data_IF_248962380955
#
_entry.id   IF_248962380955
#
_cell.length_a   1.000
_cell.length_b   1.000
_cell.length_c   1.000
_cell.angle_alpha   90.00
_cell.angle_beta   90.00
_cell.angle_gamma   90.00
#
_symmetry.space_group_name_H-M   'P 1'
#
loop_
_entity.id
_entity.type
_entity.pdbx_description
1 polymer ?
#
# COMPACT_ATOMS: atom_id res chain seq x y z
N UNK A 1 -20.28 5.17 12.14
CA UNK A 1 -19.00 4.48 12.37
C UNK A 1 -17.67 5.05 12.13
N UNK A 2 -16.84 4.61 12.96
CA UNK A 2 -15.35 5.32 13.10
C UNK A 2 -14.63 4.29 13.06
N UNK A 3 -12.99 4.61 12.75
CA UNK A 3 -11.82 4.01 11.95
C UNK A 3 -10.80 4.44 13.01
N UNK A 4 -9.75 3.07 13.29
CA UNK A 4 -8.57 3.44 13.47
C UNK A 4 -7.55 2.90 13.05
N UNK A 5 -6.27 3.69 12.53
CA UNK A 5 -5.19 3.17 11.29
C UNK A 5 -4.13 3.28 12.45
N UNK A 6 -3.58 2.34 12.53
CA UNK A 6 -2.00 1.77 13.39
C UNK A 6 -1.00 2.15 12.38
N UNK A 7 -0.33 3.02 12.62
CA UNK A 7 0.80 3.86 11.93
C UNK A 7 2.18 3.80 12.64
N UNK A 8 1.77 3.32 13.64
CA UNK A 8 3.19 3.36 14.97
C UNK A 8 4.15 2.94 14.54
N UNK A 9 4.75 1.94 13.49
CA UNK A 9 5.57 1.13 13.02
C UNK A 9 6.77 1.71 12.58
N UNK A 10 8.33 1.28 12.88
CA UNK A 10 9.63 1.31 12.52
C UNK A 10 9.49 1.21 10.90
N UNK A 11 8.97 0.30 10.20
CA UNK A 11 9.40 -0.10 9.00
C UNK A 11 10.40 -0.61 8.61
N UNK A 12 11.14 -1.03 9.29
CA UNK A 12 12.78 -1.18 8.98
C UNK A 12 12.89 -2.61 7.76
N UNK A 13 11.90 -3.40 7.53
CA UNK A 13 11.93 -4.42 6.35
C UNK A 13 11.70 -3.61 4.86
N UNK A 14 11.32 -2.01 4.99
CA UNK A 14 11.44 -1.52 3.60
C UNK A 14 12.38 -0.57 3.82
N UNK A 15 13.79 -1.00 4.37
CA UNK A 15 14.89 0.11 4.44
C UNK A 15 15.33 -0.69 2.80
N UNK A 16 15.97 0.77 1.86
CA UNK A 16 16.52 1.93 2.28
C UNK A 16 15.53 3.22 2.09
N UNK A 17 13.98 2.55 1.62
CA UNK A 17 12.71 3.33 1.20
C UNK A 17 12.28 4.51 3.10
N UNK A 18 12.87 3.57 4.25
CA UNK A 18 11.94 4.04 5.53
C UNK A 18 12.96 4.42 5.94
N UNK A 19 14.35 5.09 5.61
CA UNK A 19 15.58 5.54 5.84
C UNK A 19 15.12 7.20 6.52
N UNK A 20 14.39 7.73 5.78
CA UNK A 20 14.08 9.47 5.84
C UNK A 20 12.35 9.48 5.86
N UNK A 21 11.44 8.35 5.79
CA UNK A 21 10.28 8.36 5.15
C UNK A 21 9.43 7.17 6.27
N UNK A 22 8.44 7.66 7.34
CA UNK A 22 7.89 6.47 7.78
C UNK A 22 6.77 5.80 7.20
N UNK A 23 6.94 4.61 7.37
CA UNK A 23 6.37 3.47 6.43
C UNK A 23 5.15 3.97 6.10
N UNK A 24 4.58 4.02 6.72
CA UNK A 24 2.74 4.55 5.83
C UNK A 24 3.17 5.68 4.92
N UNK A 25 4.27 6.62 4.88
CA UNK A 25 3.82 7.48 3.26
C UNK A 25 5.38 7.28 2.41
N UNK A 26 5.43 6.01 2.50
CA UNK A 26 6.47 5.20 1.39
C UNK A 26 5.15 5.60 0.31
N UNK A 27 5.73 6.04 -0.96
CA UNK A 27 4.94 6.41 -1.90
C UNK A 27 4.28 5.37 -2.82
N UNK A 28 3.27 5.29 -2.84
CA UNK A 28 2.38 4.23 -4.04
C UNK A 28 2.14 4.96 -5.09
N UNK A 29 2.43 4.88 -6.47
CA UNK A 29 1.76 5.90 -7.38
C UNK A 29 1.66 7.29 -6.71
N UNK A 30 2.79 7.93 -6.35
CA UNK A 30 3.15 9.51 -6.44
C UNK A 30 1.95 9.43 -4.50
N UNK A 31 1.74 8.51 -4.06
CA UNK A 31 0.84 8.67 -2.73
C UNK A 31 1.20 8.14 -1.91
N UNK A 32 1.34 8.76 -0.39
CA UNK A 32 1.14 7.87 0.77
C UNK A 32 0.64 5.98 0.57
N UNK A 33 0.96 5.02 1.21
CA UNK A 33 0.33 4.14 1.06
C UNK A 33 -1.22 4.40 2.25
N UNK A 34 -0.97 5.38 3.01
CA UNK A 34 -2.11 5.81 4.23
C UNK A 34 -2.99 6.63 2.96
N UNK A 35 -2.64 7.19 2.42
CA UNK A 35 -3.62 7.96 1.84
C UNK A 35 -4.60 6.99 0.96
N UNK A 36 -3.92 5.55 0.36
CA UNK A 36 -5.03 4.56 -0.19
C UNK A 36 -5.78 4.21 1.45
N UNK A 37 -5.01 3.64 2.10
CA UNK A 37 -6.20 3.34 3.43
C UNK A 37 -7.15 4.29 3.56
N UNK A 38 -6.76 6.12 3.63
CA UNK A 38 -7.95 6.29 3.66
C UNK A 38 -9.21 6.79 2.82
N UNK A 39 -8.89 6.48 1.97
CA UNK A 39 -9.39 6.21 0.51
C UNK A 39 -10.57 4.86 0.53
N UNK A 40 -9.73 3.91 0.60
CA UNK A 40 -10.75 2.56 1.66
C UNK A 40 -11.79 2.90 2.60
N UNK A 41 -11.51 3.53 3.72
CA UNK A 41 -12.37 3.95 4.27
C UNK A 41 -13.47 4.78 3.71
N UNK A 42 -13.02 6.12 3.31
CA UNK A 42 -14.25 7.11 2.73
C UNK A 42 -15.08 6.44 1.43
N UNK A 43 -14.22 5.68 0.88
CA UNK A 43 -15.63 4.68 -0.37
C UNK A 43 -16.35 3.80 0.32
N UNK A 44 -16.28 3.38 1.77
CA UNK A 44 -16.97 2.62 2.97
C UNK A 44 -17.79 3.98 3.60
N UNK A 45 -18.27 4.55 3.82
CA UNK A 45 -18.62 5.81 4.57
C UNK A 45 -18.26 6.13 5.62
N UNK A 46 -16.87 5.87 5.72
CA UNK A 46 -16.24 6.18 6.90
C UNK A 46 -15.32 7.25 7.19
N UNK A 47 -15.09 8.26 8.00
CA UNK A 47 -15.02 9.72 7.54
C UNK A 47 -14.00 10.23 9.14
N UNK A 48 -14.73 9.66 10.15
CA UNK A 48 -13.88 10.00 11.36
C UNK A 48 -12.79 9.01 11.34
N UNK A 49 -11.72 9.40 11.25
CA UNK A 49 -10.68 8.79 11.38
C UNK A 49 -9.50 9.08 12.62
N UNK A 50 -9.11 8.10 13.19
CA UNK A 50 -8.08 8.22 14.33
C UNK A 50 -7.11 7.42 13.51
N UNK A 51 -5.71 7.85 13.72
CA UNK A 51 -4.50 7.99 13.52
C UNK A 51 -3.37 7.57 14.35
N UNK A 52 -3.59 6.36 15.04
CA UNK A 52 -1.80 6.25 15.90
C UNK A 52 -0.61 6.20 15.81
N UNK A 53 0.39 7.16 16.11
CA UNK A 53 1.48 7.30 15.46
C UNK A 53 2.64 7.48 16.84
N UNK A 54 3.60 6.95 16.20
CA UNK A 54 4.92 6.88 17.10
C UNK A 54 6.00 7.17 16.38
N UNK A 55 6.58 7.07 15.45
CA UNK A 55 7.89 7.06 14.80
C UNK A 55 7.32 8.13 13.88
N UNK A 56 8.14 9.15 13.79
CA UNK A 56 8.28 10.59 13.17
C UNK A 56 6.87 10.90 12.44
N UNK A 57 6.32 10.87 14.13
CA UNK A 57 4.50 11.57 13.89
C UNK A 57 4.32 13.05 12.91
N UNK A 58 5.59 13.81 13.05
CA UNK A 58 5.55 15.12 12.09
C UNK A 58 5.25 14.95 10.59
N UNK A 59 5.87 14.46 9.95
CA UNK A 59 5.54 14.14 8.40
C UNK A 59 4.24 13.49 8.06
N UNK A 60 3.43 12.78 9.13
CA UNK A 60 2.03 12.47 8.98
C UNK A 60 1.60 13.39 9.10
N UNK A 61 1.55 14.01 10.26
CA UNK A 61 0.55 15.29 10.50
C UNK A 61 0.58 16.50 9.39
N UNK A 62 2.05 16.85 9.06
CA UNK A 62 2.24 17.74 8.33
C UNK A 62 1.66 17.36 6.89
N UNK A 63 1.74 16.24 6.43
CA UNK A 63 0.68 15.95 5.71
C UNK A 63 -0.28 15.95 5.38
N UNK A 64 -1.38 15.32 6.17
CA UNK A 64 -2.53 14.90 6.06
C UNK A 64 -3.63 16.03 6.83
N UNK A 65 -2.76 16.90 7.89
CA UNK A 65 -3.69 17.93 8.46
C UNK A 65 -4.98 17.47 9.69
N UNK A 66 -5.76 18.18 9.46
CA UNK A 66 -7.47 17.77 9.95
C UNK A 66 -7.86 16.64 8.84
N UNK A 67 -7.33 16.07 7.47
CA UNK A 67 -7.96 15.42 7.09
C UNK A 67 -9.13 16.04 6.00
N UNK A 68 -9.51 17.51 5.81
CA UNK A 68 -10.60 18.24 4.92
C UNK A 68 -9.98 17.68 3.79
N UNK A 69 -8.89 17.98 3.00
CA UNK A 69 -8.27 17.89 1.79
C UNK A 69 -8.52 16.51 1.17
N UNK A 70 -8.99 15.36 2.21
CA UNK A 70 -9.30 14.15 1.47
C UNK A 70 -10.94 13.95 2.20
N UNK A 71 -11.35 15.18 2.56
CA UNK A 71 -12.56 14.79 2.94
C UNK A 71 -13.14 13.71 3.78
N UNK A 72 -12.35 13.85 4.60
CA UNK A 72 -12.32 12.82 6.13
C UNK A 72 -11.71 14.07 7.23
N UNK A 73 -11.88 13.17 8.79
CA UNK A 73 -11.86 14.12 9.69
C UNK A 73 -10.93 13.07 10.10
N UNK A 74 -9.49 14.02 10.85
CA UNK A 74 -8.47 12.85 11.38
C UNK A 74 -7.80 13.66 12.47
N UNK A 75 -8.02 12.57 13.50
CA UNK A 75 -7.38 12.85 14.46
C UNK A 75 -6.18 12.04 14.92
N UNK A 76 -5.36 12.25 15.70
CA UNK A 76 -4.31 11.75 15.94
C UNK A 76 -3.57 11.65 17.44
N UNK A 77 -3.27 9.91 17.76
CA UNK A 77 -3.01 9.63 19.12
C UNK A 77 -1.87 9.28 19.49
N UNK A 78 -0.63 10.58 19.36
CA UNK A 78 0.64 10.14 19.83
C UNK A 78 1.36 9.41 21.04
N UNK A 79 1.64 7.97 20.19
CA UNK A 79 2.75 6.93 21.61
C UNK A 79 3.87 7.43 22.13
N UNK A 80 4.07 8.07 23.16
CA UNK A 80 5.34 8.16 23.93
C UNK A 80 6.18 7.27 23.58
N UNK A 81 5.87 5.82 24.18
CA UNK A 81 6.53 4.61 23.78
C UNK A 81 5.73 3.60 23.00
N UNK A 82 6.37 2.92 22.64
CA UNK A 82 5.60 1.47 21.83
C UNK A 82 5.06 1.18 22.59
N UNK A 83 3.28 1.22 22.27
CA UNK A 83 2.32 -0.03 22.99
C UNK A 83 2.04 -0.63 22.57
N UNK A 84 2.39 -1.47 21.23
CA UNK A 84 1.91 -2.84 20.74
C UNK A 84 0.84 -2.48 20.02
N UNK A 85 0.32 -3.52 19.04
CA UNK A 85 -0.98 -3.06 17.97
C UNK A 85 -2.27 -2.23 18.53
N UNK A 86 -2.47 -3.14 19.56
CA UNK A 86 -3.64 -2.66 20.39
C UNK A 86 -3.29 -1.80 21.52
N UNK A 87 -2.58 -1.64 22.65
CA UNK A 87 -2.56 -0.78 23.91
C UNK A 87 -2.62 0.33 23.81
N UNK A 88 -2.52 1.18 22.47
CA UNK A 88 -2.96 2.23 21.86
C UNK A 88 -4.52 2.67 21.88
N UNK A 89 -5.30 1.67 21.60
CA UNK A 89 -6.76 1.78 21.58
C UNK A 89 -7.34 1.92 22.83
N UNK A 90 -6.17 1.73 24.38
CA UNK A 90 -6.96 1.96 25.45
C UNK A 90 -6.86 3.53 25.87
N UNK A 91 -6.42 3.98 25.19
CA UNK A 91 -6.28 5.42 25.28
C UNK A 91 -7.74 6.47 24.85
N UNK A 92 -8.12 5.64 23.68
CA UNK A 92 -8.71 5.98 22.91
C UNK A 92 -10.65 5.45 23.14
N UNK A 93 -10.76 4.72 24.17
CA UNK A 93 -11.82 4.55 24.65
C UNK A 93 -13.10 5.55 24.94
N UNK A 94 -12.65 6.63 25.38
CA UNK A 94 -13.63 7.93 25.82
C UNK A 94 -14.11 8.46 24.06
N UNK A 95 -13.34 7.78 22.71
CA UNK A 95 -13.90 8.48 21.50
C UNK A 95 -14.45 7.40 21.06
N UNK A 96 -14.36 6.43 21.40
CA UNK A 96 -15.11 5.04 20.34
C UNK A 96 -16.22 4.70 21.12
N UNK A 97 -17.40 4.96 20.67
CA UNK A 97 -18.51 4.76 21.41
C UNK A 97 -19.72 4.15 20.37
N UNK A 98 -19.37 3.46 19.42
CA UNK A 98 -20.00 3.05 18.63
C UNK A 98 -18.98 1.75 17.95
N UNK A 99 -19.39 0.42 16.92
CA UNK A 99 -18.32 -0.45 16.12
C UNK A 99 -17.38 0.64 15.00
N UNK A 100 -16.15 0.01 15.42
CA UNK A 100 -15.77 0.60 14.72
C UNK A 100 -14.24 -0.57 13.91
N UNK A 101 -13.80 0.11 12.60
CA UNK A 101 -12.39 -0.02 12.05
C UNK A 101 -11.01 -0.30 12.63
N UNK A 102 -10.49 -1.06 12.68
CA UNK A 102 -8.96 -0.71 12.85
C UNK A 102 -8.53 -1.59 11.68
N UNK A 103 -7.50 -0.71 11.10
CA UNK A 103 -6.52 -1.46 9.87
C UNK A 103 -5.12 -0.94 10.36
N UNK A 104 -4.44 -1.74 9.47
CA UNK A 104 -2.99 -1.32 9.76
C UNK A 104 -2.70 0.11 8.35
N UNK A 105 -1.93 0.87 8.69
CA UNK A 105 -1.72 1.93 7.75
C UNK A 105 -0.22 1.22 6.95
N UNK A 106 -0.16 0.85 6.88
CA UNK A 106 0.43 -0.38 5.68
C UNK A 106 0.71 -1.23 4.87
N UNK A 107 -0.97 -1.10 5.06
CA UNK A 107 -1.85 -2.57 3.92
C UNK A 107 -2.44 -1.63 3.63
N UNK A 108 -2.35 -2.37 1.69
CA UNK A 108 -3.01 -1.99 -0.14
C UNK A 108 -4.15 -2.86 0.49
N UNK A 109 -5.61 -2.90 0.29
CA UNK A 109 -6.21 -3.36 0.42
C UNK A 109 -7.58 -3.06 -0.42
N UNK A 110 -8.45 -3.39 -1.22
CA UNK A 110 -9.84 -2.97 -1.95
C UNK A 110 -10.73 -3.84 -0.92
N UNK A 111 -10.89 -4.69 -0.05
CA UNK A 111 -12.04 -5.30 0.81
C UNK A 111 -13.39 -4.38 0.80
N UNK A 112 -14.34 -5.14 1.08
CA UNK A 112 -15.63 -4.54 1.40
C UNK A 112 -15.85 -4.51 2.91
N UNK A 113 -15.66 -3.22 3.55
CA UNK A 113 -15.68 -3.15 4.90
C UNK A 113 -17.19 -3.15 5.38
N UNK A 114 -18.19 -2.50 4.56
CA UNK A 114 -19.69 -2.74 4.75
C UNK A 114 -19.64 -4.26 4.74
N UNK A 115 -19.57 -4.52 4.05
CA UNK A 115 -19.82 -6.39 4.12
C UNK A 115 -19.17 -6.86 5.05
N UNK A 116 -18.30 -6.57 5.25
CA UNK A 116 -17.36 -7.13 7.01
C UNK A 116 -18.48 -6.53 8.13
N UNK A 117 -18.35 -5.13 8.27
CA UNK A 117 -19.54 -4.89 9.37
C UNK A 117 -21.08 -5.15 9.40
N UNK A 118 -21.68 -5.41 8.70
CA UNK A 118 -22.61 -6.25 8.68
C UNK A 118 -23.02 -7.69 9.04
N UNK A 119 -21.66 -8.52 8.52
CA UNK A 119 -21.49 -9.65 8.76
C UNK A 119 -21.17 -9.46 10.66
N UNK A 120 -20.59 -8.96 11.34
CA UNK A 120 -20.14 -8.55 12.26
C UNK A 120 -21.49 -7.97 13.17
N UNK A 121 -22.04 -7.31 12.99
CA UNK A 121 -23.43 -6.88 13.49
C UNK A 121 -24.47 -7.81 13.76
N UNK A 122 -24.48 -8.81 12.55
CA UNK A 122 -25.62 -10.04 12.03
C UNK A 122 -25.10 -11.04 13.59
N UNK A 123 -23.72 -11.54 13.75
CA UNK A 123 -23.04 -12.10 14.51
C UNK A 123 -23.37 -11.74 16.15
N UNK A 124 -23.67 -10.88 16.35
CA UNK A 124 -23.22 -10.05 18.04
C UNK A 124 -21.90 -10.21 17.75
N UNK A 125 -20.75 -9.97 17.09
CA UNK A 125 -19.14 -9.88 17.66
C UNK A 125 -19.07 -8.74 18.42
N UNK A 126 -18.31 -9.11 19.46
CA UNK A 126 -17.35 -7.88 20.09
C UNK A 126 -16.72 -8.00 19.46
N UNK A 127 -15.70 -8.55 18.71
CA UNK A 127 -14.31 -8.58 17.71
C UNK A 127 -14.78 -9.69 16.33
N UNK A 128 -14.23 -8.91 14.91
CA UNK A 128 -14.59 -9.61 13.79
C UNK A 128 -13.06 -9.34 13.33
N UNK A 129 -12.32 -10.39 12.77
CA UNK A 129 -10.88 -10.50 12.06
C UNK A 129 -11.13 -11.00 10.73
N UNK A 130 -10.79 -9.90 10.10
CA UNK A 130 -10.94 -10.40 8.32
C UNK A 130 -9.75 -10.84 8.06
N UNK A 131 -10.01 -11.77 7.11
CA UNK A 131 -8.77 -13.05 6.80
C UNK A 131 -8.95 -13.04 5.34
N UNK A 132 -8.05 -13.41 4.74
CA UNK A 132 -7.32 -13.62 3.41
C UNK A 132 -6.51 -14.91 3.15
N UNK A 133 -6.24 -15.48 2.46
CA UNK A 133 -5.33 -16.61 2.06
C UNK A 133 -4.52 -16.60 1.26
N UNK A 134 -3.47 -16.71 1.52
CA UNK A 134 -1.59 -16.16 0.76
C UNK A 134 -1.59 -17.85 0.41
N UNK A 135 -0.10 -18.12 -0.24
CA UNK A 135 0.31 -19.08 -0.88
C UNK A 135 1.37 -19.40 0.82
N UNK A 136 2.16 -18.43 1.37
CA UNK A 136 3.01 -18.55 2.19
C UNK A 136 2.53 -18.26 3.62
N UNK A 137 1.81 -18.82 4.33
CA UNK A 137 1.26 -18.16 5.97
C UNK A 137 2.29 -18.10 7.10
N UNK A 138 3.69 -18.26 6.62
CA UNK A 138 4.64 -18.29 8.03
C UNK A 138 5.04 -17.02 8.46
N UNK A 139 4.96 -16.14 7.86
CA UNK A 139 5.03 -14.69 8.46
C UNK A 139 3.55 -14.06 8.76
N UNK A 140 2.29 -14.62 8.94
CA UNK A 140 1.45 -13.75 9.48
C UNK A 140 0.92 -15.15 10.75
N UNK A 141 -0.56 -14.37 11.15
CA UNK A 141 -1.46 -14.70 12.32
C UNK A 141 -1.91 -16.00 11.90
N UNK A 142 -2.11 -17.53 11.59
CA UNK A 142 -3.25 -18.10 11.18
C UNK A 142 -4.79 -18.19 11.92
N UNK A 143 -5.58 -18.83 11.29
CA UNK A 143 -6.92 -18.75 12.10
C UNK A 143 -7.62 -19.69 11.78
N UNK A 144 -7.80 -20.75 12.37
CA UNK A 144 -8.91 -21.34 12.22
C UNK A 144 -10.37 -21.20 12.90
N UNK A 145 -11.69 -21.53 11.35
CA UNK A 145 -12.66 -21.02 12.27
C UNK A 145 -13.46 -22.30 12.26
N UNK A 146 -14.40 -22.23 12.99
CA UNK A 146 -15.72 -22.87 12.82
C UNK A 146 -17.06 -22.67 11.32
N UNK A 147 -17.83 -23.55 10.96
CA UNK A 147 -18.73 -23.07 9.99
C UNK A 147 -19.20 -22.03 10.01
N UNK A 148 -19.84 -21.53 11.37
CA UNK A 148 -20.25 -20.41 11.62
C UNK A 148 -19.05 -19.03 11.56
N UNK A 149 -18.17 -18.89 11.10
CA UNK A 149 -17.04 -18.40 11.32
C UNK A 149 -16.52 -17.84 13.02
N UNK A 150 -16.86 -18.47 13.93
CA UNK A 150 -16.35 -18.35 15.30
C UNK A 150 -14.48 -18.85 15.63
N UNK A 151 -14.13 -17.87 15.80
CA UNK A 151 -13.06 -18.66 15.52
C UNK A 151 -12.64 -19.34 16.75
N UNK A 152 -11.64 -20.98 16.61
CA UNK A 152 -11.39 -21.74 17.27
C UNK A 152 -9.83 -21.67 17.59
N UNK A 153 -9.11 -21.28 16.72
CA UNK A 153 -7.54 -21.20 16.71
C UNK A 153 -6.75 -20.09 16.20
N UNK A 154 -6.01 -19.27 16.95
CA UNK A 154 -5.21 -18.67 16.65
C UNK A 154 -3.58 -18.81 16.47
N UNK A 155 -2.75 -18.76 15.82
CA UNK A 155 -1.08 -18.84 15.97
C UNK A 155 -0.54 -17.82 15.03
N UNK A 156 -0.32 -16.76 15.84
CA UNK A 156 0.89 -15.76 15.27
C UNK A 156 2.33 -16.51 15.04
N UNK A 157 2.50 -16.07 13.85
CA UNK A 157 3.81 -16.57 12.94
C UNK A 157 4.05 -17.86 12.70
N UNK A 158 3.64 -18.84 12.31
CA UNK A 158 3.77 -19.99 13.18
C UNK A 158 5.17 -20.67 12.52
N UNK A 159 5.44 -22.09 13.35
CA UNK A 159 6.32 -22.82 12.68
C UNK A 159 5.97 -23.33 11.33
N UNK A 160 6.71 -23.89 10.59
CA UNK A 160 6.46 -24.38 9.76
C UNK A 160 5.47 -26.29 9.71
N UNK A 161 5.96 -26.63 11.16
CA UNK A 161 4.76 -27.99 11.45
C UNK A 161 4.01 -27.72 12.51
N UNK A 162 3.57 -25.91 12.85
CA UNK A 162 2.53 -25.30 13.11
C UNK A 162 1.59 -25.14 12.23
N UNK A 163 1.48 -24.84 11.04
CA UNK A 163 0.99 -24.35 10.12
C UNK A 163 -0.30 -25.65 9.50
N UNK A 164 -1.38 -25.40 9.72
CA UNK A 164 -2.75 -25.58 9.37
C UNK A 164 -3.76 -25.44 8.65
N UNK A 165 -3.38 -24.33 7.71
CA UNK A 165 -4.20 -23.40 7.24
C UNK A 165 -3.37 -22.43 6.49
N UNK A 166 -3.75 -21.88 4.82
CA UNK A 166 -3.33 -21.35 4.32
C UNK A 166 -3.91 -19.39 4.71
N UNK A 167 -5.18 -19.45 5.43
CA UNK A 167 -5.95 -18.48 5.38
C UNK A 167 -5.10 -17.70 7.28
N UNK A 168 -5.22 -16.16 6.61
CA UNK A 168 -4.23 -15.39 7.74
C UNK A 168 -5.14 -14.32 8.09
N UNK A 169 -4.64 -13.80 9.15
CA UNK A 169 -5.03 -12.41 10.14
C UNK A 169 -4.61 -11.21 8.80
N UNK A 170 -5.47 -10.26 8.73
CA UNK A 170 -5.12 -9.42 7.72
C UNK A 170 -4.52 -8.13 8.49
N UNK A 171 -4.70 -8.49 9.81
CA UNK A 171 -4.61 -6.77 10.55
C UNK A 171 -5.68 -5.64 10.41
N UNK A 172 -6.55 -6.63 9.88
CA UNK A 172 -7.87 -5.47 9.22
C UNK A 172 -9.07 -5.95 10.22
N UNK A 173 -9.76 -5.01 11.19
CA UNK A 173 -10.41 -5.43 12.18
C UNK A 173 -11.95 -4.84 12.26
N UNK A 174 -12.90 -5.58 12.53
CA UNK A 174 -14.34 -4.97 13.25
C UNK A 174 -14.45 -4.81 14.62
N UNK A 175 -14.40 -3.90 15.51
CA UNK A 175 -14.36 -3.95 17.24
C UNK A 175 -15.62 -2.95 17.25
N UNK A 176 -15.95 -3.92 18.49
CA UNK A 176 -16.93 -2.98 19.47
C UNK A 176 -16.80 -2.37 20.44
N UNK A 177 -16.62 -1.25 21.08
CA UNK A 177 -16.23 -0.59 22.08
C UNK A 177 -16.02 -1.62 23.94
N UNK A 178 -17.13 -2.66 23.45
CA UNK A 178 -16.73 -3.49 24.56
C UNK A 178 -15.28 -4.10 24.90
N UNK A 179 -14.36 -4.30 23.72
CA UNK A 179 -12.93 -4.98 23.13
C UNK A 179 -12.14 -4.11 24.11
N UNK A 180 -12.43 -3.00 24.35
CA UNK A 180 -11.49 -2.34 24.64
C UNK A 180 -11.34 -2.58 26.26
N UNK A 181 -11.96 -2.84 27.08
CA UNK A 181 -12.01 -3.71 28.46
C UNK A 181 -11.27 -4.56 28.94
N UNK A 182 -10.55 -5.26 27.99
CA UNK A 182 -9.84 -6.54 27.91
C UNK A 182 -8.78 -5.90 27.81
N UNK A 183 -7.95 -4.65 27.01
CA UNK A 183 -6.91 -3.82 26.91
C UNK A 183 -6.27 -3.29 28.59
N UNK A 184 -5.41 -3.94 29.03
CA UNK A 184 -4.79 -3.05 30.32
C UNK A 184 -4.46 -1.77 29.97
N UNK A 185 -4.41 -1.04 30.85
CA UNK A 185 -4.39 0.93 31.03
C UNK A 185 -2.68 0.86 31.11
N UNK A 186 -1.76 1.31 30.09
CA UNK A 186 -0.74 1.80 30.08
C UNK A 186 0.19 0.46 29.86
N UNK A 187 -0.11 -0.08 29.38
CA UNK A 187 0.79 -1.28 29.48
C UNK A 187 0.53 -1.14 27.48
N UNK A 188 2.36 -2.15 27.37
CA UNK A 188 2.36 -2.84 25.65
C UNK A 188 1.22 -3.71 25.86
N UNK A 189 0.15 -3.83 24.70
CA UNK A 189 -0.20 -4.69 24.26
C UNK A 189 -0.75 -4.68 23.10
N UNK A 190 -0.73 -6.35 22.25
CA UNK A 190 -1.18 -6.63 21.24
C UNK A 190 -1.87 -7.10 20.47
N UNK A 191 -2.56 -7.14 19.40
CA UNK A 191 -3.88 -7.71 19.06
C UNK A 191 -3.46 -9.47 19.01
N UNK A 192 -2.72 -9.88 18.78
CA UNK A 192 -2.40 -11.45 17.90
C UNK A 192 -1.64 -11.79 19.20
N UNK A 193 -0.77 -11.63 20.14
CA UNK A 193 -0.50 -12.30 21.77
C UNK A 193 -1.18 -12.29 22.32
N UNK A 194 -2.07 -10.93 22.76
CA UNK A 194 -2.32 -11.06 24.36
C UNK A 194 -4.06 -10.90 24.10
N UNK A 195 -4.71 -10.07 23.14
CA UNK A 195 -6.23 -9.68 22.33
C UNK A 195 -6.78 -11.00 22.39
N UNK A 196 -6.30 -11.15 21.67
CA UNK A 196 -6.95 -12.29 20.60
C UNK A 196 -7.15 -14.06 21.63
N UNK A 197 -5.71 -14.48 21.96
CA UNK A 197 -6.08 -15.23 23.24
C UNK A 197 -7.07 -15.02 23.94
N UNK A 198 -7.23 -13.92 24.68
CA UNK A 198 -7.81 -13.66 25.73
C UNK A 198 -9.46 -13.67 25.36
N UNK A 199 -9.41 -13.11 24.38
CA UNK A 199 -11.16 -13.43 23.71
C UNK A 199 -11.49 -14.66 23.55
N UNK A 200 -10.51 -15.51 22.94
CA UNK A 200 -10.96 -17.00 23.24
C UNK A 200 -11.03 -18.14 24.27
N UNK A 201 -10.03 -17.82 25.07
CA UNK A 201 -10.22 -18.30 26.61
C UNK A 201 -11.43 -17.88 27.70
N UNK A 202 -11.55 -16.86 27.04
CA UNK A 202 -13.11 -16.07 28.26
C UNK A 202 -14.10 -16.74 27.34
N UNK A 203 -14.30 -17.22 26.00
CA UNK A 203 -15.45 -17.80 24.72
C UNK A 203 -15.77 -16.55 24.23
N UNK A 204 -15.18 -15.55 24.31
CA UNK A 204 -16.08 -14.00 23.91
C UNK A 204 -16.86 -14.32 22.30
N UNK A 205 -17.78 -13.66 21.68
CA UNK A 205 -17.86 -13.76 20.56
C UNK A 205 -16.94 -13.24 19.59
N UNK A 206 -16.02 -13.72 19.48
CA UNK A 206 -14.81 -13.39 18.26
C UNK A 206 -14.93 -14.46 17.33
N UNK A 207 -15.18 -13.68 15.70
CA UNK A 207 -15.69 -14.54 14.69
C UNK A 207 -14.29 -14.07 13.67
N UNK A 208 -14.67 -14.83 12.78
CA UNK A 208 -13.75 -14.30 11.39
C UNK A 208 -14.91 -14.08 9.97
N UNK A 209 -14.14 -12.91 9.26
CA UNK A 209 -14.67 -12.67 7.93
C UNK A 209 -13.64 -13.11 7.00
N UNK A 210 -13.96 -14.07 5.76
CA UNK A 210 -12.98 -13.87 4.88
C UNK A 210 -13.57 -12.67 3.89
N UNK A 211 -12.31 -12.25 3.45
CA UNK A 211 -12.54 -10.87 2.81
C UNK A 211 -12.21 -11.08 1.22
N UNK A 212 -13.29 -10.85 0.33
CA UNK A 212 -12.83 -11.34 -1.21
C UNK A 212 -11.96 -10.33 -1.78
N UNK A 213 -11.03 -10.32 -2.51
CA UNK A 213 -10.45 -9.00 -3.21
C UNK A 213 -8.71 -9.19 -3.11
N UNK A 214 -8.36 -7.69 -3.05
CA UNK A 214 -6.81 -7.64 -2.51
C UNK A 214 -6.69 -7.58 -1.36
N UNK A 215 -5.46 -8.01 -1.08
CA UNK A 215 -4.83 -7.74 0.31
C UNK A 215 -3.08 -7.66 0.16
N UNK A 216 -2.56 -6.64 0.63
CA UNK A 216 -1.03 -6.73 0.77
C UNK A 216 -0.44 -5.73 1.88
N UNK A 217 0.33 -6.83 2.90
CA UNK A 217 1.46 -5.90 3.88
C UNK A 217 2.64 -5.33 3.04
N UNK A 218 2.29 -4.27 2.71
CA UNK A 218 3.83 -3.90 1.86
C UNK A 218 5.22 -3.58 2.73
N UNK A 219 5.02 -4.86 3.26
CA UNK A 219 6.40 -4.99 4.32
C UNK A 219 7.85 -5.80 4.27
N UNK A 220 8.45 -5.29 2.24
CA UNK A 220 9.15 -5.75 2.06
C UNK A 220 9.99 -5.20 0.72
N UNK A 221 10.73 -4.47 0.11
CA UNK A 221 11.13 -3.77 -0.76
C UNK A 221 10.56 -4.95 -2.36
N UNK A 222 10.54 -5.91 -2.20
CA UNK A 222 9.48 -7.03 -3.52
C UNK A 222 8.15 -6.71 -3.50
N UNK A 223 7.70 -6.69 -1.90
CA UNK A 223 5.67 -6.63 -2.02
C UNK A 223 6.17 -5.20 -2.01
N UNK A 224 6.83 -4.19 -1.85
CA UNK A 224 6.13 -2.87 -2.54
C UNK A 224 6.04 -2.68 -4.09
N UNK A 225 6.95 -2.93 -4.84
CA UNK A 225 7.38 -3.36 -5.96
C UNK A 225 6.20 -3.98 -6.82
N UNK A 226 5.81 -4.92 -6.33
CA UNK A 226 4.67 -6.28 -6.96
C UNK A 226 3.10 -5.20 -6.15
N UNK A 227 2.82 -4.36 -5.64
CA UNK A 227 1.61 -3.76 -5.25
C UNK A 227 1.46 -2.64 -5.87
N UNK A 228 2.47 -2.32 -7.15
CA UNK A 228 2.32 -1.31 -8.18
C UNK A 228 1.93 -2.28 -9.59
N UNK A 229 2.55 -3.70 -9.18
CA UNK A 229 2.69 -3.98 -10.93
C UNK A 229 0.76 -5.02 -10.76
N UNK A 230 0.42 -5.32 -9.18
CA UNK A 230 -0.67 -5.35 -9.54
C UNK A 230 -1.60 -4.43 -9.59
N UNK A 231 -1.96 -3.38 -9.02
CA UNK A 231 -2.71 -2.28 -9.24
C UNK A 231 -2.60 -2.09 -11.05
N UNK A 232 -1.64 -1.69 -11.49
CA UNK A 232 -1.58 -1.66 -12.91
C UNK A 232 -2.14 -2.92 -13.84
N UNK A 233 -1.90 -4.15 -13.77
CA UNK A 233 -2.88 -5.01 -14.21
C UNK A 233 -4.22 -5.14 -13.52
N UNK A 234 -4.94 -4.27 -12.21
CA UNK A 234 -6.01 -4.12 -11.93
C UNK A 234 -6.05 -5.15 -11.43
N UNK A 235 -5.34 -5.91 -10.71
CA UNK A 235 -5.69 -7.38 -9.59
C UNK A 235 -6.57 -6.13 -7.82
N UNK A 236 -5.69 -5.34 -8.11
CA UNK A 236 -6.11 -4.25 -7.11
C UNK A 236 -7.09 -3.04 -7.45
N UNK A 237 -8.42 -2.42 -6.63
CA UNK A 237 -8.87 -1.46 -7.24
C UNK A 237 -8.35 -0.08 -6.30
N UNK A 238 -7.15 0.43 -7.04
CA UNK A 238 -6.77 2.02 -6.41
C UNK A 238 -7.58 2.82 -7.43
N UNK A 239 -7.18 4.28 -6.67
CA UNK A 239 -7.61 5.08 -7.39
C UNK A 239 -6.43 6.04 -7.46
N UNK A 240 -5.74 5.50 -9.30
CA UNK A 240 -4.42 5.95 -9.01
C UNK A 240 -4.59 7.77 -9.58
N UNK A 241 -4.00 8.70 -9.34
CA UNK A 241 -3.61 9.99 -9.79
C UNK A 241 -3.24 10.16 -10.96
N UNK A 242 -4.04 9.23 -12.32
CA UNK A 242 -3.38 9.83 -13.62
C UNK A 242 -4.46 8.86 -14.28
N UNK A 243 -4.93 9.47 -15.45
CA UNK A 243 -5.76 8.63 -16.10
C UNK A 243 -5.71 7.76 -17.02
N UNK A 244 -6.51 6.66 -17.28
CA UNK A 244 -6.13 5.11 -17.50
C UNK A 244 -6.78 5.78 -19.04
N UNK A 245 -5.43 5.47 -19.90
CA UNK A 245 -6.03 5.95 -21.38
C UNK A 245 -6.60 4.58 -22.24
N UNK A 246 -5.35 3.65 -21.58
CA UNK A 246 -6.04 2.10 -22.53
C UNK A 246 -5.69 1.08 -20.83
N UNK A 247 -6.22 -0.12 -21.53
CA UNK A 247 -5.60 -1.22 -20.64
C UNK A 247 -4.29 -1.27 -20.33
N UNK A 248 -4.10 -0.95 -19.01
CA UNK A 248 -2.50 -1.26 -18.33
C UNK A 248 -2.08 -0.05 -18.82
N UNK A 249 -2.52 1.24 -19.45
CA UNK A 249 -1.77 2.49 -19.54
C UNK A 249 -2.18 3.19 -18.36
N UNK A 250 -1.70 3.85 -17.98
CA UNK A 250 -1.83 5.20 -17.14
C UNK A 250 -1.12 6.50 -17.28
N UNK A 251 -1.54 7.83 -17.24
CA UNK A 251 -0.86 8.76 -18.00
C UNK A 251 -1.63 10.25 -17.06
N UNK A 252 -0.63 10.58 -16.04
CA UNK A 252 -0.89 11.58 -15.70
C UNK A 252 -1.20 13.11 -16.53
N UNK A 253 -1.26 14.53 -16.32
CA UNK A 253 -1.29 15.83 -16.70
C UNK A 253 0.27 16.19 -17.23
N UNK A 254 0.18 17.02 -18.30
CA UNK A 254 1.75 17.61 -18.71
C UNK A 254 2.80 16.83 -18.81
N UNK A 255 2.66 15.72 -19.46
CA UNK A 255 3.44 14.62 -20.29
C UNK A 255 3.77 14.89 -21.64
N UNK A 256 5.27 15.10 -21.47
CA UNK A 256 6.16 15.32 -22.72
C UNK A 256 6.69 13.93 -23.18
N UNK A 257 6.28 13.50 -24.20
CA UNK A 257 6.82 12.06 -25.14
C UNK A 257 6.96 12.27 -26.41
N UNK A 258 8.91 12.28 -26.63
CA UNK A 258 8.86 12.02 -28.12
C UNK A 258 8.50 10.97 -28.43
N UNK A 259 8.08 11.29 -30.34
CA UNK A 259 7.37 10.51 -31.11
C UNK A 259 8.11 9.00 -30.84
N UNK A 260 9.73 9.06 -30.91
CA UNK A 260 10.09 8.28 -31.06
C UNK A 260 10.46 7.22 -29.98
N UNK A 261 9.60 7.54 -28.60
CA UNK A 261 9.56 6.42 -27.69
C UNK A 261 8.86 5.36 -27.87
N UNK A 262 9.58 4.16 -27.23
CA UNK A 262 8.68 2.83 -27.40
C UNK A 262 8.09 2.29 -26.40
N UNK A 263 6.92 2.28 -26.09
CA UNK A 263 6.20 2.29 -24.56
C UNK A 263 5.24 0.18 -24.77
N UNK A 264 5.37 -0.39 -23.78
CA UNK A 264 4.95 -1.72 -23.98
C UNK A 264 4.42 -1.55 -22.44
N UNK A 265 2.58 -2.00 -22.63
CA UNK A 265 2.38 -1.70 -21.52
C UNK A 265 2.00 -3.48 -20.81
N UNK A 266 1.83 -3.40 -19.24
CA UNK A 266 1.40 -2.11 -18.22
C UNK A 266 2.44 -1.19 -18.16
N UNK A 267 1.93 -0.01 -17.87
CA UNK A 267 2.84 1.09 -17.25
C UNK A 267 2.43 2.40 -16.64
N UNK A 268 2.86 3.02 -15.67
CA UNK A 268 2.11 4.53 -15.17
C UNK A 268 2.90 5.60 -15.66
N UNK A 269 2.71 6.61 -16.05
CA UNK A 269 3.46 7.82 -16.16
C UNK A 269 2.81 8.64 -15.65
N UNK A 270 4.13 9.41 -14.53
CA UNK A 270 2.84 10.65 -13.70
C UNK A 270 2.89 11.94 -14.11
N UNK A 271 2.41 12.64 -13.52
CA UNK A 271 2.54 14.30 -13.93
C UNK A 271 3.81 14.89 -14.53
N UNK A 272 3.66 15.83 -15.72
CA UNK A 272 5.06 16.55 -16.01
C UNK A 272 6.25 15.62 -16.53
N UNK A 273 5.73 14.22 -16.75
CA UNK A 273 7.68 13.22 -17.12
C UNK A 273 7.85 13.57 -17.98
N UNK A 274 9.03 13.43 -18.35
CA UNK A 274 9.35 13.81 -19.87
C UNK A 274 9.97 12.82 -20.38
N UNK A 275 10.00 12.20 -21.49
CA UNK A 275 10.81 11.35 -21.93
C UNK A 275 11.74 11.71 -23.49
N UNK A 276 12.37 11.77 -23.97
CA UNK A 276 13.75 12.20 -25.04
C UNK A 276 13.61 10.73 -26.22
N UNK A 277 14.87 10.97 -26.83
CA UNK A 277 14.80 10.84 -28.29
C UNK A 277 15.03 9.01 -27.88
N UNK A 278 14.67 8.54 -28.75
CA UNK A 278 14.52 6.89 -28.73
C UNK A 278 14.55 6.06 -27.46
N UNK A 279 13.91 7.22 -26.31
CA UNK A 279 13.94 6.28 -25.13
C UNK A 279 12.78 5.18 -25.22
N UNK A 280 12.92 4.49 -24.10
CA UNK A 280 11.69 2.97 -23.62
C UNK A 280 11.81 2.92 -22.49
N UNK A 281 9.87 2.48 -22.49
CA UNK A 281 9.20 2.37 -21.25
C UNK A 281 8.79 0.79 -21.40
N UNK A 282 9.64 0.37 -20.54
CA UNK A 282 9.00 -1.46 -20.71
C UNK A 282 7.80 -1.73 -19.76
N UNK A 283 7.26 -2.89 -19.80
CA UNK A 283 5.98 -3.65 -19.10
C UNK A 283 6.76 -3.27 -17.33
N UNK A 284 5.48 -3.19 -16.85
CA UNK A 284 5.81 -2.95 -14.96
C UNK A 284 6.51 -1.82 -14.83
N UNK A 285 6.32 -0.54 -15.91
CA UNK A 285 7.19 0.23 -15.10
C UNK A 285 6.35 1.63 -14.80
N UNK A 286 6.81 2.25 -13.60
CA UNK A 286 6.44 3.50 -12.89
C UNK A 286 7.02 4.26 -12.48
N UNK A 287 6.71 5.55 -13.57
CA UNK A 287 7.44 7.01 -13.62
C UNK A 287 6.81 7.62 -12.39
N UNK A 288 7.13 8.08 -11.77
CA UNK A 288 6.97 9.16 -10.63
C UNK A 288 6.43 10.37 -11.47
N UNK A 289 6.16 11.40 -10.53
CA UNK A 289 6.11 12.70 -11.09
C UNK A 289 7.25 13.66 -11.76
N UNK A 290 7.37 14.38 -12.64
CA UNK A 290 8.51 15.32 -12.99
C UNK A 290 9.46 14.34 -13.63
N UNK A 291 9.78 13.12 -12.96
CA UNK A 291 10.69 12.51 -13.80
C UNK A 291 11.20 12.57 -15.12
N UNK A 292 12.45 12.66 -15.52
CA UNK A 292 13.05 12.49 -16.48
C UNK A 292 13.75 11.29 -17.34
N UNK A 293 13.98 10.73 -18.45
CA UNK A 293 14.43 10.11 -19.01
C UNK A 293 14.97 10.65 -20.51
N UNK A 294 16.66 10.53 -20.23
CA UNK A 294 17.18 11.07 -21.23
C UNK A 294 17.15 10.20 -22.54
N UNK A 295 17.72 10.86 -23.41
CA UNK A 295 17.80 9.93 -25.02
C UNK A 295 18.47 8.49 -24.40
N UNK A 296 17.66 7.51 -25.24
CA UNK A 296 18.05 5.91 -25.68
C UNK A 296 18.05 5.24 -24.37
N UNK A 297 17.45 5.78 -23.15
CA UNK A 297 17.72 5.04 -22.24
C UNK A 297 16.40 4.02 -22.28
N UNK A 298 16.70 2.92 -21.88
CA UNK A 298 15.20 2.34 -21.16
C UNK A 298 15.31 1.82 -19.84
N UNK A 299 13.48 1.73 -19.08
CA UNK A 299 13.35 1.21 -18.35
C UNK A 299 12.19 0.09 -18.36
N UNK A 300 13.05 -0.98 -17.57
CA UNK A 300 11.48 -2.35 -17.64
C UNK A 300 11.25 -2.46 -15.74
N UNK A 301 10.28 -3.38 -15.80
CA UNK A 301 9.62 -3.90 -14.35
C UNK A 301 10.67 -2.88 -13.42
N UNK A 302 10.61 -1.69 -12.72
CA UNK A 302 10.75 -0.69 -12.14
C UNK A 302 9.97 0.01 -11.79
N UNK A 303 10.31 0.69 -10.61
CA UNK A 303 9.28 2.12 -10.14
C UNK A 303 10.41 3.11 -9.66
N UNK A 304 9.93 4.07 -10.33
CA UNK A 304 10.58 5.25 -9.97
C UNK A 304 9.88 6.24 -9.56
N UNK A 305 10.44 6.93 -8.29
CA UNK A 305 10.04 7.95 -7.71
C UNK A 305 10.09 9.36 -7.99
N UNK A 306 9.48 10.34 -7.79
CA UNK A 306 8.70 11.65 -8.30
C UNK A 306 10.55 12.40 -8.18
N UNK A 307 10.54 12.89 -9.56
CA UNK A 307 11.70 14.10 -9.52
C UNK A 307 13.10 12.98 -9.99
N UNK A 308 12.84 11.86 -10.63
CA UNK A 308 13.82 10.76 -10.63
C UNK A 308 14.46 11.23 -12.42
N UNK A 309 15.82 11.43 -12.24
CA UNK A 309 16.35 12.25 -14.01
C UNK A 309 17.28 9.92 -14.17
N UNK A 310 16.70 9.60 -15.53
CA UNK A 310 17.92 8.67 -15.91
C UNK A 310 18.38 9.14 -17.35
N UNK A 311 19.76 9.06 -17.20
CA UNK A 311 21.12 9.37 -17.79
C UNK A 311 20.87 8.64 -19.08
N UNK A 312 21.34 9.00 -19.82
CA UNK A 312 21.20 8.74 -21.56
C UNK A 312 22.24 7.32 -21.91
N UNK A 313 21.28 6.81 -22.73
CA UNK A 313 21.88 5.64 -22.59
C UNK A 313 21.45 4.62 -21.77
N UNK A 314 20.76 4.90 -20.62
CA UNK A 314 21.37 3.98 -19.02
C UNK A 314 19.68 3.06 -19.22
N UNK A 315 20.17 2.08 -18.25
CA UNK A 315 19.15 0.52 -18.94
C UNK A 315 18.84 -0.01 -17.09
N UNK A 316 17.19 0.39 -16.91
CA UNK A 316 16.83 0.08 -15.28
C UNK A 316 16.00 -0.87 -15.59
N UNK A 317 16.30 -1.76 -14.87
CA UNK A 317 15.61 -3.45 -14.77
C UNK A 317 15.25 -3.37 -13.36
N UNK A 318 13.74 -3.83 -13.31
CA UNK A 318 13.72 -4.77 -11.57
C UNK A 318 14.28 -3.59 -10.58
N UNK A 319 14.15 -2.55 -10.61
CA UNK A 319 14.65 -1.68 -9.32
C UNK A 319 13.66 -0.72 -8.88
N UNK A 320 14.21 -0.40 -8.06
CA UNK A 320 13.30 0.51 -7.43
C UNK A 320 14.01 1.65 -7.19
N UNK A 321 13.64 3.22 -7.38
CA UNK A 321 14.57 4.34 -7.07
C UNK A 321 13.97 5.49 -6.07
N UNK A 322 14.54 5.47 -5.51
CA UNK A 322 13.23 6.59 -4.42
C UNK A 322 13.23 8.09 -5.11
N UNK A 323 12.62 9.02 -4.82
CA UNK A 323 12.21 10.60 -5.44
C UNK A 323 14.21 10.94 -5.24
N UNK A 324 13.71 11.88 -6.34
CA UNK A 324 15.18 12.70 -6.17
C UNK A 324 16.30 12.06 -7.08
N UNK A 325 16.55 10.52 -7.49
CA UNK A 325 17.50 10.30 -7.96
C UNK A 325 17.65 10.40 -8.86
N UNK A 326 19.48 10.94 -9.31
CA UNK A 326 19.78 10.73 -10.20
C UNK A 326 20.68 10.04 -10.79
N UNK A 327 20.63 9.01 -12.39
CA UNK A 327 21.47 8.16 -12.39
C UNK A 327 21.75 8.64 -13.70
N UNK A 328 23.29 8.53 -13.30
CA UNK A 328 24.18 9.04 -14.79
C UNK A 328 24.47 8.47 -15.74
N UNK A 329 24.22 9.59 -17.19
CA UNK A 329 24.51 8.51 -18.61
C UNK A 329 25.21 7.14 -18.26
N UNK A 330 24.93 5.91 -19.29
CA UNK A 330 25.01 4.82 -19.23
C UNK A 330 25.03 3.77 -18.36
N UNK A 331 24.40 4.15 -17.07
CA UNK A 331 24.32 3.65 -16.40
C UNK A 331 23.40 1.87 -16.44
N UNK A 332 23.89 1.08 -15.61
CA UNK A 332 22.88 0.15 -15.53
C UNK A 332 22.51 -0.24 -14.45
N UNK A 333 21.37 -0.65 -14.19
CA UNK A 333 20.61 -1.15 -12.77
C UNK A 333 19.98 -1.95 -13.06
N UNK A 334 19.84 -3.50 -12.03
CA UNK A 334 19.39 -4.20 -12.21
C UNK A 334 18.99 -4.93 -10.66
N UNK A 335 17.50 -5.01 -10.37
CA UNK A 335 17.16 -5.27 -9.19
C UNK A 335 17.95 -4.58 -7.97
N UNK A 336 17.63 -3.21 -8.04
CA UNK A 336 18.36 -2.51 -7.40
C UNK A 336 17.34 -1.65 -6.47
N UNK A 337 17.67 -1.01 -4.95
CA UNK A 337 17.23 -0.16 -4.54
C UNK A 337 17.69 1.24 -4.74
N UNK A 338 17.78 2.23 -5.01
CA UNK A 338 18.33 3.43 -4.51
C UNK A 338 17.70 4.43 -3.96
N UNK A 339 17.88 5.00 -2.98
CA UNK A 339 17.84 6.17 -1.72
C UNK A 339 17.98 7.36 -1.78
N UNK A 340 18.39 8.30 -2.34
CA UNK A 340 19.02 9.82 -1.70
C UNK A 340 18.88 9.83 0.18
N UNK A 341 19.68 9.83 0.46
CA UNK A 341 19.57 10.04 2.39
C UNK A 341 20.29 11.79 2.45
N UNK A 342 20.63 12.00 1.85
CA UNK A 342 21.56 13.32 1.61
C UNK A 342 22.81 12.80 1.56
N UNK A 343 23.63 11.97 1.54
CA UNK A 343 24.83 11.84 1.37
C UNK A 343 25.34 11.61 0.04
N UNK A 344 26.50 11.95 0.07
CA UNK A 344 27.30 11.92 -1.80
C UNK A 344 27.19 10.34 -2.05
N UNK A 345 26.77 9.64 -1.57
CA UNK A 345 26.27 8.06 -1.89
C UNK A 345 24.72 7.44 -1.86
N UNK A 346 24.29 7.19 -2.44
CA UNK A 346 23.16 7.02 -2.47
C UNK A 346 22.70 5.36 -1.00
N UNK A 347 21.61 5.29 -0.86
CA UNK A 347 21.34 3.99 -0.08
C UNK A 347 21.43 3.22 -0.63
N UNK A 348 21.63 2.01 -0.54
CA UNK A 348 21.33 0.75 -1.63
C UNK A 348 21.18 -0.60 -1.11
N UNK A 349 20.43 -1.12 -1.40
CA UNK A 349 19.56 -2.58 -1.58
C UNK A 349 19.59 -3.35 -2.60
N UNK A 350 19.26 -4.68 -2.86
CA UNK A 350 18.64 -5.69 -3.62
C UNK A 350 17.66 -6.17 -3.29
N UNK A 351 16.72 -6.16 -4.18
CA UNK A 351 15.34 -7.02 -4.38
C UNK A 351 15.95 -8.74 -4.38
N UNK A 352 15.30 -9.34 -3.84
CA UNK A 352 15.03 -10.77 -4.31
C UNK A 352 13.94 -10.63 -5.29
N UNK A 353 14.68 -11.91 -6.63
CA UNK A 353 13.82 -12.46 -7.50
C UNK A 353 13.08 -13.62 -7.04
N UNK A 354 12.71 -13.76 -6.23
CA UNK A 354 11.59 -14.92 -6.31
C UNK A 354 10.14 -14.55 -6.37
N UNK A 355 10.16 -13.33 -6.42
CA UNK A 355 8.42 -12.63 -6.35
C UNK A 355 7.98 -12.13 -8.24
N UNK A 356 9.45 -12.24 -8.83
CA UNK A 356 9.14 -11.73 -10.34
C UNK A 356 7.92 -12.83 -11.07
N UNK A 357 8.20 -13.89 -10.55
CA UNK A 357 7.43 -15.26 -11.29
C UNK A 357 5.69 -14.89 -11.56
N UNK A 358 4.97 -14.11 -10.60
CA UNK A 358 3.83 -13.71 -10.76
C UNK A 358 3.42 -12.90 -11.88
N UNK A 359 3.91 -12.22 -12.12
CA UNK A 359 3.68 -11.63 -13.08
C UNK A 359 4.61 -11.74 -15.15
N UNK A 360 4.73 -13.14 -15.27
CA UNK A 360 5.77 -13.82 -16.29
C UNK A 360 4.25 -13.72 -17.33
N UNK A 361 3.63 -14.42 -16.75
CA UNK A 361 2.41 -14.80 -17.39
C UNK A 361 1.25 -13.67 -18.55
N UNK A 362 1.68 -12.57 -18.11
CA UNK A 362 0.61 -11.52 -19.26
C UNK A 362 0.69 -11.39 -20.37
N UNK A 363 0.34 -12.05 -21.17
CA UNK A 363 0.67 -12.57 -22.81
C UNK A 363 -0.22 -11.67 -23.26
N UNK A 364 0.42 -10.58 -24.57
CA UNK A 364 -0.08 -10.08 -25.06
C UNK A 364 0.29 -8.24 -24.74
N UNK A 365 1.51 -7.78 -24.68
CA UNK A 365 1.98 -6.57 -24.99
C UNK A 365 1.84 -5.89 -26.09
N UNK A 366 1.25 -4.99 -26.47
CA UNK A 366 1.18 -4.43 -27.74
C UNK A 366 1.89 -3.31 -27.33
N UNK A 367 3.07 -2.92 -28.66
CA UNK A 367 4.06 -1.99 -28.33
C UNK A 367 3.08 -0.46 -28.91
N UNK A 368 3.20 0.55 -28.10
CA UNK A 368 2.74 1.64 -28.35
C UNK A 368 3.87 3.07 -28.46
N UNK A 369 3.76 3.37 -29.96
CA UNK A 369 4.51 4.77 -29.97
C UNK A 369 4.07 5.96 -29.11
N UNK A 370 4.89 6.86 -28.58
CA UNK A 370 4.92 7.79 -27.88
C UNK A 370 3.82 8.77 -28.52
N UNK A 371 3.38 8.57 -29.67
CA UNK A 371 2.65 10.03 -30.51
C UNK A 371 1.19 9.02 -30.51
N UNK A 372 1.17 7.51 -29.91
CA UNK A 372 -0.21 7.09 -30.04
C UNK A 372 -0.28 7.41 -28.42
N UNK A 373 0.42 7.22 -27.58
CA UNK A 373 -0.12 7.30 -26.21
C UNK A 373 -0.18 8.95 -25.89
N UNK A 374 0.52 10.13 -26.63
CA UNK A 374 0.40 11.06 -26.33
C UNK A 374 -0.99 11.41 -26.77
N UNK A 375 -1.38 11.07 -28.30
CA UNK A 375 -2.72 11.48 -28.76
C UNK A 375 -4.00 10.40 -28.07
N UNK A 376 -3.93 9.60 -27.80
CA UNK A 376 -4.83 9.37 -26.38
C UNK A 376 -5.32 10.21 -25.39
N UNK A 377 -3.74 10.88 -24.55
CA UNK A 377 -4.21 11.34 -23.46
C UNK A 377 -4.93 12.78 -24.12
N UNK A 378 -4.61 13.52 -25.08
CA UNK A 378 -4.89 14.38 -25.04
C UNK A 378 -6.51 14.73 -25.94
N UNK A 379 -6.77 13.57 -26.42
CA UNK A 379 -8.47 13.05 -26.63
C UNK A 379 -9.15 12.70 -25.28
N UNK A 380 -8.55 11.95 -24.09
CA UNK A 380 -9.50 12.40 -23.25
C UNK A 380 -9.26 13.60 -22.36
N UNK A 381 -8.58 14.83 -22.65
CA UNK A 381 -8.63 16.30 -21.69
C UNK A 381 -9.56 17.14 -22.25
N UNK A 382 -9.58 17.14 -23.98
CA UNK A 382 -10.87 17.51 -24.99
C UNK A 382 -12.06 17.19 -24.32
N UNK A 383 -12.49 15.64 -24.29
CA UNK A 383 -13.65 15.45 -23.83
C UNK A 383 -13.96 16.06 -22.25
N UNK A 384 -12.95 16.03 -21.75
CA UNK A 384 -13.29 16.85 -20.39
C UNK A 384 -13.62 18.45 -20.12
N UNK A 385 -13.12 19.52 -21.49
CA UNK A 385 -13.45 20.42 -21.41
C UNK A 385 -14.74 20.19 -22.08
N UNK A 386 -15.39 19.41 -22.52
CA UNK A 386 -16.66 19.63 -23.24
C UNK A 386 -18.04 19.25 -22.35
N UNK A 387 -17.55 18.36 -20.97
CA UNK A 387 -18.13 17.70 -20.24
C UNK A 387 -17.94 18.93 -18.76
N UNK A 388 -17.52 19.75 -18.58
CA UNK A 388 -17.21 20.67 -17.85
C UNK A 388 -18.19 22.31 -18.04
#
# INVERSE_FOLDING_TARGET
>A
MQAVILAGGKGTRLFPLTSRTPKPMVGLFNKPVLEHAINLLKRHDIYDVTITLAHRAEQIIDYFGGGSKWGVNIQYALEDSPMGTAGGLRRLQPMLNDTFVVLSGDAVTDFDLKAATECHKKKSAIATMLLYEVDNPSQFGIVESDNGGKVKRFIEKPRQSEIFTNTINTGIYILDPEVISYIPYEMPYDFSRNLFPRLLENQEPFFCYRAEGYWCDVGSLAQYRNVHFDALTGRVKLNLPARRVANGIWVGDDVEIHPTVKLKAPFYVGNGVRMSRNSSLGRFSVLGDASTVEDDAAITHSVLGAGTSIGRGSQVYGSVLGSGIKVPDGRHLSDEVLVDDGSSDHLRAEISSELMSRHSSVEHAFTWSGLEVARLAAQLTSLRQLAA
#
